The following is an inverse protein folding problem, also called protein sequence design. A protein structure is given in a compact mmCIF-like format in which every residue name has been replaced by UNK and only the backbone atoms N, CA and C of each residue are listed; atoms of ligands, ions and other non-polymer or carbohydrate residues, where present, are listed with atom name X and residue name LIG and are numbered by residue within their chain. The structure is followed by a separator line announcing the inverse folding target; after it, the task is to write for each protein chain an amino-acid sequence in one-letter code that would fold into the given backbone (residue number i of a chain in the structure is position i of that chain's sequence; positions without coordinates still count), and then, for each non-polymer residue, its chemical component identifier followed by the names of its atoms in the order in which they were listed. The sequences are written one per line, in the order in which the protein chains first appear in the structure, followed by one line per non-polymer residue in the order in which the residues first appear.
data_IF_713994110139
#
_entry.id   IF_713994110139
#
_cell.length_a   1.000
_cell.length_b   1.000
_cell.length_c   1.000
_cell.angle_alpha   90.00
_cell.angle_beta   90.00
_cell.angle_gamma   90.00
#
_symmetry.space_group_name_H-M   'P 1'
#
loop_
_entity.id
_entity.type
_entity.pdbx_description
1 polymer ?
#
# COMPACT_ATOMS: atom_id res chain seq x y z
N UNK A 1 -20.67 17.40 33.06
CA UNK A 1 -20.54 16.70 32.22
C UNK A 1 -20.25 16.84 30.77
N UNK A 2 -19.85 17.99 30.25
CA UNK A 2 -19.34 18.11 28.29
C UNK A 2 -17.75 17.93 28.29
N UNK A 3 -16.79 18.09 29.69
CA UNK A 3 -15.45 18.18 29.27
C UNK A 3 -14.75 16.66 28.44
N UNK A 4 -15.37 15.58 28.37
CA UNK A 4 -15.07 14.07 27.76
C UNK A 4 -15.47 14.17 26.64
N UNK A 5 -16.40 14.81 26.01
CA UNK A 5 -16.90 14.97 24.72
C UNK A 5 -16.11 15.45 24.05
N UNK A 6 -15.74 16.76 24.11
CA UNK A 6 -14.85 17.61 23.41
C UNK A 6 -13.44 17.30 22.95
N UNK A 7 -12.99 16.58 24.19
CA UNK A 7 -11.58 16.09 23.89
C UNK A 7 -11.32 14.41 22.63
N UNK A 8 -12.39 13.71 23.37
CA UNK A 8 -12.71 13.48 21.65
C UNK A 8 -12.61 13.77 20.23
N UNK A 9 -13.44 14.98 20.07
CA UNK A 9 -13.27 16.08 18.91
C UNK A 9 -12.01 16.85 18.21
N UNK A 10 -11.09 16.72 19.19
CA UNK A 10 -9.66 17.53 19.16
C UNK A 10 -8.62 16.55 19.12
N UNK A 11 -8.66 15.39 19.41
CA UNK A 11 -7.43 14.47 18.98
C UNK A 11 -7.46 13.63 17.88
N UNK A 12 -8.51 13.19 17.56
CA UNK A 12 -8.47 12.40 15.98
C UNK A 12 -7.67 13.21 14.89
N UNK A 13 -6.99 13.87 14.91
CA UNK A 13 -6.29 14.38 13.70
C UNK A 13 -4.96 14.05 13.94
N UNK A 14 -4.63 12.48 14.31
CA UNK A 14 -3.47 11.83 13.39
C UNK A 14 -3.99 11.19 12.39
N UNK A 15 -4.46 11.86 11.22
CA UNK A 15 -4.31 10.62 9.65
C UNK A 15 -3.95 9.36 10.24
N UNK A 16 -4.36 8.21 10.61
CA UNK A 16 -4.07 6.78 10.01
C UNK A 16 -3.06 6.94 9.04
N UNK A 17 -1.70 6.65 8.96
CA UNK A 17 -0.78 5.87 7.76
C UNK A 17 -1.64 5.62 7.08
N UNK A 18 -2.95 4.97 6.73
CA UNK A 18 -3.41 3.78 5.53
C UNK A 18 -4.72 5.15 5.12
N UNK A 19 -5.03 5.91 6.04
CA UNK A 19 -6.37 7.42 5.79
C UNK A 19 -5.40 8.02 5.23
N UNK A 20 -3.83 8.54 5.28
CA UNK A 20 -3.57 9.69 4.79
C UNK A 20 -2.91 8.57 3.17
N UNK A 21 -2.28 7.56 3.43
CA UNK A 21 -2.21 6.82 2.02
C UNK A 21 -3.18 7.01 1.12
N UNK A 22 -4.33 5.98 1.38
CA UNK A 22 -5.68 6.08 0.37
C UNK A 22 -5.90 7.69 -0.45
N UNK A 23 -5.60 9.04 0.78
CA UNK A 23 -6.20 10.05 0.30
C UNK A 23 -5.12 10.47 -0.87
N UNK A 24 -4.40 9.98 -0.69
CA UNK A 24 -3.05 10.48 -2.20
C UNK A 24 -3.42 9.49 -2.98
N UNK A 25 -3.84 8.41 -2.98
CA UNK A 25 -4.26 7.26 -4.18
C UNK A 25 -5.02 8.20 -5.08
N UNK A 26 -6.31 8.50 -4.02
CA UNK A 26 -8.11 8.98 -4.56
C UNK A 26 -7.19 10.29 -5.25
N UNK A 27 -6.73 11.19 -4.52
CA UNK A 27 -6.24 12.46 -5.44
C UNK A 27 -5.21 12.03 -6.94
N UNK A 28 -4.46 11.54 -6.89
CA UNK A 28 -3.98 11.12 -8.15
C UNK A 28 -4.54 10.41 -8.71
N UNK A 29 -5.54 10.01 -8.82
CA UNK A 29 -7.01 9.00 -10.02
C UNK A 29 -7.72 10.12 -10.41
N UNK A 30 -7.76 11.28 -9.44
CA UNK A 30 -8.73 12.25 -9.70
C UNK A 30 -8.28 13.23 -10.86
N UNK A 31 -6.80 13.54 -11.14
CA UNK A 31 -6.32 14.10 -12.09
C UNK A 31 -6.40 13.52 -13.49
N UNK A 32 -6.31 12.56 -13.73
CA UNK A 32 -6.67 11.92 -14.56
C UNK A 32 -5.31 11.43 -15.64
N UNK A 33 -4.41 12.39 -15.16
CA UNK A 33 -3.20 11.65 -15.58
C UNK A 33 -2.06 10.92 -15.21
N UNK A 34 -2.90 9.67 -14.50
CA UNK A 34 -2.38 8.73 -13.70
C UNK A 34 -2.28 7.25 -14.07
N UNK A 35 -0.54 7.18 -13.76
CA UNK A 35 0.21 6.05 -14.63
C UNK A 35 0.39 4.64 -13.77
N UNK A 36 0.87 3.47 -14.44
CA UNK A 36 0.99 3.07 -12.89
C UNK A 36 2.07 3.51 -11.61
N UNK A 37 3.04 4.06 -12.63
CA UNK A 37 4.57 4.72 -11.25
C UNK A 37 3.50 5.78 -10.37
N UNK A 38 2.40 6.21 -11.10
CA UNK A 38 1.64 7.71 -10.10
C UNK A 38 1.44 7.46 -8.44
N UNK A 39 1.44 6.28 -8.48
CA UNK A 39 0.66 5.58 -7.05
C UNK A 39 1.98 5.40 -6.06
N UNK A 40 3.19 5.16 -6.47
CA UNK A 40 4.54 4.56 -5.89
C UNK A 40 4.73 5.83 -4.52
N UNK A 41 4.93 6.62 -5.03
CA UNK A 41 5.14 7.82 -3.88
C UNK A 41 4.26 7.64 -2.70
N UNK A 42 3.14 7.32 -2.76
CA UNK A 42 1.79 6.83 -1.58
C UNK A 42 2.12 5.29 -0.79
N UNK A 43 2.40 4.69 -1.86
CA UNK A 43 2.64 3.27 -1.18
C UNK A 43 3.90 3.34 -0.29
N UNK A 44 5.36 4.09 -1.03
CA UNK A 44 6.49 4.20 0.02
C UNK A 44 6.26 4.87 1.25
N UNK A 45 5.92 6.09 0.95
CA UNK A 45 5.18 6.30 2.27
C UNK A 45 4.60 6.01 3.49
N UNK A 46 3.60 4.97 2.72
CA UNK A 46 2.96 3.94 3.63
C UNK A 46 4.12 3.19 4.23
N UNK A 47 5.15 2.58 3.55
CA UNK A 47 5.64 1.54 3.63
C UNK A 47 6.94 2.03 4.69
N UNK A 48 6.91 3.42 4.50
CA UNK A 48 8.17 3.93 5.82
C UNK A 48 7.69 4.28 6.73
N UNK A 49 6.13 4.67 7.16
CA UNK A 49 5.37 4.73 8.00
C UNK A 49 5.47 4.18 8.80
N UNK A 50 4.47 2.98 8.29
CA UNK A 50 4.44 1.50 9.05
C UNK A 50 6.00 0.83 9.72
N UNK A 51 6.95 0.95 8.37
CA UNK A 51 8.34 0.56 9.54
C UNK A 51 9.14 1.67 9.17
N UNK A 52 9.65 2.54 9.62
CA UNK A 52 10.54 3.53 9.59
C UNK A 52 12.09 3.50 9.56
N UNK A 53 12.55 1.67 10.01
CA UNK A 53 13.78 1.76 9.52
C UNK A 53 13.83 0.68 7.88
N UNK A 54 12.77 0.82 7.34
CA UNK A 54 12.78 0.39 6.27
C UNK A 54 13.63 0.82 5.02
N UNK A 55 14.52 0.48 4.10
CA UNK A 55 15.10 1.35 2.62
C UNK A 55 14.07 1.22 1.60
N UNK A 56 13.59 1.97 1.13
CA UNK A 56 12.45 0.99 0.25
C UNK A 56 13.61 1.94 -1.32
N UNK A 57 13.54 0.79 -1.93
CA UNK A 57 14.75 1.21 -3.58
C UNK A 57 13.26 1.02 -4.76
N UNK A 58 13.06 1.83 -5.39
CA UNK A 58 12.37 2.43 -6.56
C UNK A 58 13.10 1.47 -8.17
N UNK A 59 12.80 0.92 -8.83
CA UNK A 59 13.65 0.17 -9.95
C UNK A 59 15.05 -1.10 -9.58
N UNK A 60 14.54 -1.58 -9.10
CA UNK A 60 16.28 -2.12 -8.35
C UNK A 60 17.01 -2.53 -9.25
N UNK A 61 17.64 -2.64 -9.10
CA UNK A 61 19.00 -3.33 -9.79
C UNK A 61 18.33 -4.52 -10.75
N UNK A 62 18.14 -5.02 -12.23
CA UNK A 62 17.66 -6.18 -13.15
C UNK A 62 18.54 -7.65 -11.77
N UNK A 63 17.44 -8.05 -11.44
CA UNK A 63 18.15 -9.39 -10.75
C UNK A 63 17.37 -10.95 -12.32
N UNK A 64 18.27 -11.74 -11.27
CA UNK A 64 18.18 -13.09 -12.70
C UNK A 64 16.88 -13.16 -12.84
N UNK A 65 15.79 -13.23 -11.83
CA UNK A 65 14.33 -12.89 -12.75
C UNK A 65 13.88 -11.99 -13.43
N UNK A 66 13.94 -11.18 -14.01
CA UNK A 66 13.73 -9.49 -14.38
C UNK A 66 13.90 -8.49 -13.01
N UNK A 67 13.10 -7.27 -13.17
CA UNK A 67 13.43 -6.33 -12.54
C UNK A 67 11.73 -5.86 -11.50
N UNK A 68 12.07 -6.20 -10.54
CA UNK A 68 10.61 -5.92 -9.46
C UNK A 68 10.34 -4.37 -9.85
N UNK A 69 9.36 -3.94 -9.48
CA UNK A 69 9.02 -2.24 -9.60
C UNK A 69 9.53 -1.32 -8.27
N UNK A 70 9.36 -2.21 -6.84
CA UNK A 70 10.19 -2.07 -5.76
C UNK A 70 10.74 -3.07 -5.26
N UNK A 71 12.03 -2.82 -4.18
CA UNK A 71 12.44 -3.54 -3.04
C UNK A 71 12.72 -3.15 -1.91
N UNK A 72 12.12 -3.86 -0.83
CA UNK A 72 12.22 -3.38 0.67
C UNK A 72 13.70 -4.11 1.29
N UNK A 73 14.44 -3.10 2.22
CA UNK A 73 15.56 -3.56 2.87
C UNK A 73 15.18 -3.49 4.09
N UNK A 74 15.85 -4.07 5.10
CA UNK A 74 15.91 -3.88 6.44
C UNK A 74 17.67 -4.08 6.59
N UNK A 75 18.16 -2.85 8.14
CA UNK A 75 19.60 -3.10 8.13
C UNK A 75 19.53 -4.30 9.11
N UNK A 76 20.43 -5.65 9.48
CA UNK A 76 20.70 -6.20 10.36
C UNK A 76 21.86 -6.51 10.63
N UNK A 77 22.67 -6.08 12.13
CA UNK A 77 23.51 -6.18 12.06
C UNK A 77 24.60 -4.85 11.29
N UNK A 78 24.33 -4.15 10.41
CA UNK A 78 24.65 -3.37 9.70
C UNK A 78 24.89 -3.19 8.33
N UNK A 79 24.17 -4.78 8.46
CA UNK A 79 24.19 -4.80 6.80
C UNK A 79 22.59 -4.97 5.93
N UNK A 80 22.78 -3.92 5.04
CA UNK A 80 21.88 -4.57 4.45
C UNK A 80 20.93 -5.61 3.62
N UNK A 81 19.75 -6.18 3.82
CA UNK A 81 19.08 -7.13 3.74
C UNK A 81 18.03 -7.50 2.91
N UNK A 82 17.37 -7.48 1.78
CA UNK A 82 16.25 -7.34 0.79
C UNK A 82 15.47 -8.74 1.75
N UNK A 83 14.22 -7.96 2.33
CA UNK A 83 13.49 -8.35 2.67
C UNK A 83 12.36 -9.03 2.05
N UNK A 84 11.88 -8.62 0.97
CA UNK A 84 11.13 -8.34 0.10
C UNK A 84 10.87 -7.83 -1.25
N UNK A 85 10.08 -7.82 -2.03
CA UNK A 85 10.01 -7.59 -3.23
C UNK A 85 7.94 -7.01 -3.56
N UNK A 86 8.07 -5.57 -4.21
CA UNK A 86 6.50 -5.54 -4.19
C UNK A 86 6.46 -4.94 -6.10
N UNK A 87 5.71 -5.87 -6.50
CA UNK A 87 4.98 -5.71 -7.85
C UNK A 87 4.02 -4.75 -8.13
N UNK A 88 3.77 -3.94 -9.01
CA UNK A 88 2.24 -3.02 -9.12
C UNK A 88 1.99 -2.77 -10.08
N UNK A 89 0.76 -2.50 -10.20
CA UNK A 89 -0.31 -2.75 -11.07
C UNK A 89 -1.42 -1.30 -11.36
N UNK A 90 -1.72 -0.95 -12.40
CA UNK A 90 -2.48 -0.01 -12.44
C UNK A 90 -3.86 -0.03 -11.76
N UNK A 91 -4.57 0.90 -11.08
CA UNK A 91 -5.31 0.55 -9.78
C UNK A 91 -6.63 0.08 -10.70
N UNK A 92 -7.33 0.40 -11.76
CA UNK A 92 -8.23 -0.84 -11.78
C UNK A 92 -7.95 -2.00 -12.51
N UNK A 93 -6.73 -2.12 -12.62
CA UNK A 93 -5.95 -3.42 -13.07
C UNK A 93 -6.68 -4.63 -12.18
N UNK A 94 -7.15 -5.84 -12.76
CA UNK A 94 -7.48 -6.99 -12.13
C UNK A 94 -6.24 -7.83 -11.65
N UNK A 95 -6.42 -7.80 -10.07
CA UNK A 95 -5.02 -9.03 -9.97
C UNK A 95 -4.94 -10.10 -10.11
N UNK A 96 -6.10 -10.82 -10.07
CA UNK A 96 -6.41 -11.79 -10.85
C UNK A 96 -5.78 -12.75 -12.19
N UNK A 97 -6.01 -11.16 -13.16
CA UNK A 97 -5.45 -11.27 -14.55
C UNK A 97 -3.94 -11.36 -14.24
N UNK A 98 -3.62 -9.81 -13.82
CA UNK A 98 -2.39 -10.03 -13.31
C UNK A 98 -1.68 -11.38 -12.53
N UNK A 99 -1.73 -12.15 -11.93
CA UNK A 99 -1.19 -13.31 -11.35
C UNK A 99 -1.29 -14.21 -12.50
N UNK A 100 -1.51 -14.26 -13.15
CA UNK A 100 -2.05 -15.25 -14.98
C UNK A 100 -0.49 -14.78 -15.85
N UNK A 101 -0.07 -13.89 -15.44
CA UNK A 101 0.84 -13.52 -16.70
C UNK A 101 2.18 -14.25 -16.42
N UNK A 102 3.08 -14.33 -17.23
CA UNK A 102 4.37 -14.78 -17.16
C UNK A 102 5.33 -14.24 -16.68
N UNK A 103 4.98 -12.59 -16.31
CA UNK A 103 6.04 -12.43 -15.52
C UNK A 103 5.39 -12.40 -14.03
N UNK A 104 4.40 -12.51 -13.76
CA UNK A 104 4.25 -12.47 -12.29
C UNK A 104 4.23 -14.00 -11.56
N UNK A 105 4.40 -14.97 -12.47
CA UNK A 105 4.62 -16.42 -12.41
C UNK A 105 6.07 -16.53 -12.41
N UNK A 106 6.44 -16.15 -13.00
CA UNK A 106 8.01 -15.78 -12.86
C UNK A 106 8.81 -15.53 -11.18
N UNK A 107 8.11 -14.25 -11.31
CA UNK A 107 8.21 -13.73 -10.12
C UNK A 107 8.14 -14.74 -8.75
N UNK A 108 7.03 -15.05 -8.65
CA UNK A 108 6.46 -15.52 -7.81
C UNK A 108 7.60 -17.10 -7.56
N UNK A 109 8.07 -17.81 -8.49
CA UNK A 109 8.90 -18.55 -8.28
C UNK A 109 10.26 -18.09 -7.79
N UNK A 110 10.94 -17.02 -8.36
CA UNK A 110 12.30 -16.89 -8.16
C UNK A 110 12.52 -15.99 -6.22
N UNK A 111 10.64 -15.43 -6.54
CA UNK A 111 11.08 -14.19 -5.08
C UNK A 111 10.49 -14.77 -3.87
N UNK A 112 11.68 -14.95 -2.94
CA UNK A 112 11.10 -15.81 -1.89
C UNK A 112 9.81 -15.24 -1.12
N UNK A 113 10.10 -13.95 -1.30
CA UNK A 113 8.72 -12.70 -0.45
C UNK A 113 8.00 -11.99 -1.43
N UNK A 114 7.40 -11.67 -1.78
CA UNK A 114 6.79 -11.14 -3.20
C UNK A 114 5.37 -10.17 -2.23
N UNK A 115 5.35 -9.14 -2.70
CA UNK A 115 3.58 -8.54 -2.86
C UNK A 115 3.05 -7.84 -4.19
N UNK A 116 2.39 -8.66 -4.45
CA UNK A 116 1.59 -7.76 -5.42
C UNK A 116 0.14 -6.96 -5.41
N UNK A 117 -0.13 -5.98 -5.84
CA UNK A 117 -0.81 -4.62 -5.52
C UNK A 117 -1.37 -4.08 -6.71
N UNK A 118 -2.54 -3.45 -7.12
CA UNK A 118 -2.80 -2.23 -7.85
C UNK A 118 -3.06 -1.05 -6.68
N UNK A 119 -2.66 -1.30 -5.73
CA UNK A 119 -2.96 -0.03 -4.70
C UNK A 119 -4.21 -0.19 -3.43
N UNK A 120 -4.95 -0.93 -4.02
CA UNK A 120 -6.42 -0.83 -3.63
C UNK A 120 -6.18 -2.67 -2.42
N UNK A 121 -6.22 -3.46 -3.71
CA UNK A 121 -5.66 -5.20 -2.87
C UNK A 121 -4.56 -5.25 -2.71
N UNK A 122 -4.05 -5.95 -1.85
CA UNK A 122 -2.31 -6.62 -1.43
C UNK A 122 -3.05 -7.96 -1.38
N UNK A 123 -1.89 -8.64 -2.04
CA UNK A 123 -1.47 -9.88 -2.41
C UNK A 123 -0.69 -10.51 -1.81
N UNK A 124 -0.22 -11.43 -0.97
CA UNK A 124 1.18 -11.66 -0.01
C UNK A 124 1.33 -12.91 -0.56
N UNK A 125 2.74 -13.05 -1.07
CA UNK A 125 3.17 -14.67 -1.36
C UNK A 125 4.50 -14.86 -0.73
N UNK A 126 4.37 -15.98 -0.58
CA UNK A 126 5.90 -16.42 0.31
C UNK A 126 6.30 -17.78 0.02
N UNK A 127 7.78 -18.11 -0.80
CA UNK A 127 7.89 -19.25 -1.34
C UNK A 127 6.94 -19.45 -3.13
N UNK A 128 6.69 -18.71 -3.36
CA UNK A 128 5.37 -18.34 -4.37
C UNK A 128 4.07 -18.75 -4.03
N UNK A 129 3.86 -19.00 -2.83
CA UNK A 129 2.32 -19.37 -2.38
C UNK A 129 1.42 -18.04 -1.87
N UNK A 130 0.17 -18.11 -2.27
CA UNK A 130 -0.36 -17.29 -1.50
C UNK A 130 -0.67 -16.89 -0.04
N UNK A 131 -0.13 -16.32 1.04
CA UNK A 131 -0.41 -16.10 2.12
C UNK A 131 -1.49 -15.42 2.66
N UNK A 132 -1.83 -14.16 2.37
CA UNK A 132 -2.63 -13.21 2.78
C UNK A 132 -3.54 -12.59 1.59
N UNK A 133 -4.49 -11.80 1.39
CA UNK A 133 -5.16 -10.82 1.07
C UNK A 133 -5.34 -9.89 1.59
N UNK A 134 -5.28 -8.50 0.96
CA UNK A 134 -6.12 -7.54 1.93
C UNK A 134 -6.66 -6.58 0.94
N UNK A 135 -7.39 -5.90 1.51
CA UNK A 135 -8.16 -5.02 0.63
C UNK A 135 -8.95 -3.77 1.32
N UNK A 136 -8.38 -2.66 1.02
CA UNK A 136 -8.79 -0.98 1.57
C UNK A 136 -9.85 -0.46 0.76
N UNK A 137 -11.23 -1.30 1.05
CA UNK A 137 -12.56 -0.43 1.52
C UNK A 137 -12.24 1.16 1.92
N UNK A 138 -12.69 2.09 0.98
CA UNK A 138 -12.84 3.87 1.37
C UNK A 138 -14.26 2.96 2.67
N UNK A 139 -13.50 4.14 3.36
CA UNK A 139 -13.99 4.26 5.02
C UNK A 139 -15.25 5.16 4.55
N UNK A 140 -16.38 4.55 4.55
CA UNK A 140 -17.83 4.85 4.12
C UNK A 140 -17.74 6.04 5.54
N UNK A 141 -16.85 7.20 5.27
CA UNK A 141 -17.69 8.00 6.58
C UNK A 141 -18.78 8.36 6.66
N UNK A 142 -19.52 7.83 7.34
CA UNK A 142 -20.90 8.33 7.45
C UNK A 142 -21.07 9.30 8.01
N UNK A 143 -21.40 10.73 7.74
CA UNK A 143 -21.85 11.87 8.19
C UNK A 143 -23.23 11.50 8.63
N UNK A 144 -22.65 10.95 10.06
CA UNK A 144 -24.00 11.52 10.87
C UNK A 144 -24.09 13.16 10.59
N UNK A 145 -25.29 13.24 10.19
CA UNK A 145 -25.55 14.79 10.13
C UNK A 145 -26.78 14.50 11.53
N UNK A 146 -26.68 14.63 12.52
CA UNK A 146 -27.33 14.87 13.84
C UNK A 146 -28.63 16.56 13.55
N UNK A 147 -29.55 16.28 13.05
CA UNK A 147 -30.69 17.45 12.80
C UNK A 147 -31.13 17.24 13.96
N UNK A 148 -30.60 17.71 15.16
CA UNK A 148 -31.88 18.63 16.32
C UNK A 148 -32.07 19.43 15.77
N UNK A 149 -33.62 20.09 15.41
CA UNK A 149 -34.16 20.70 15.56
C UNK A 149 -35.14 20.77 17.05
N UNK A 150 -34.81 21.75 17.98
CA UNK A 150 -35.61 22.04 19.19
C UNK A 150 -36.75 23.26 18.55
N UNK A 151 -37.89 23.28 18.00
CA UNK A 151 -38.78 23.84 18.93
C UNK A 151 -39.05 23.92 20.59
#
# INVERSE_FOLDING_TARGET
MQGTLLMYRILSTVISPLAAYWRAVEQALQTGDATEHTHRPALVQLIQHLQPDARVIHEPKRIACGAPDIAVQRTLGGVPFTVGYIETKDVDVSLDEAERSEQLMRYRTALPNLILTNYREFRWYVEGELRRKATLTPLLMRVQHSTSNWE
#
